data_IF_935850139542
#
_entry.id   IF_935850139542
#
_cell.length_a   1.000
_cell.length_b   1.000
_cell.length_c   1.000
_cell.angle_alpha   90.00
_cell.angle_beta   90.00
_cell.angle_gamma   90.00
#
_symmetry.space_group_name_H-M   'P 1'
#
loop_
_entity.id
_entity.type
_entity.pdbx_description
1 polymer ?
#
# COMPACT_ATOMS: atom_id res chain seq x y z
N UNK A 1 8.00 -10.71 -2.23
CA UNK A 1 8.26 -9.53 -3.05
C UNK A 1 7.14 -9.21 -4.24
N UNK A 2 6.61 -7.62 -4.19
CA UNK A 2 5.89 -7.50 -5.12
C UNK A 2 6.68 -6.24 -5.52
N UNK A 3 6.65 -6.32 -7.24
CA UNK A 3 7.55 -5.45 -8.27
C UNK A 3 6.86 -4.06 -7.85
N UNK A 4 7.64 -3.36 -8.24
CA UNK A 4 7.23 -2.02 -7.92
C UNK A 4 7.52 -1.33 -6.67
N UNK A 5 7.04 -2.02 -5.38
CA UNK A 5 6.93 -2.01 -3.99
C UNK A 5 8.31 -1.36 -3.59
N UNK A 6 8.85 -0.32 -2.83
CA UNK A 6 9.78 -0.02 -2.19
C UNK A 6 9.06 -0.15 -0.50
N UNK A 7 9.79 -1.03 0.00
CA UNK A 7 9.76 -1.06 1.58
C UNK A 7 10.38 -0.24 2.29
N UNK A 8 9.64 0.16 3.02
CA UNK A 8 10.24 0.98 4.08
C UNK A 8 11.58 0.00 4.83
N UNK A 9 11.84 0.45 6.45
CA UNK A 9 12.84 0.11 7.17
C UNK A 9 12.42 -0.82 7.74
N UNK A 10 12.98 -2.24 8.30
CA UNK A 10 12.64 -3.30 8.88
C UNK A 10 11.54 -2.63 10.27
N UNK A 11 10.45 -3.19 10.78
CA UNK A 11 9.96 -2.31 11.30
C UNK A 11 10.22 -2.72 12.77
N UNK A 12 10.39 -1.47 13.88
CA UNK A 12 10.33 -1.73 15.18
C UNK A 12 9.71 -2.68 15.91
N UNK A 13 8.06 -2.15 15.42
CA UNK A 13 6.77 -3.33 16.28
C UNK A 13 6.41 -3.76 14.69
N UNK A 14 4.46 -3.20 14.66
CA UNK A 14 4.10 -4.09 13.99
C UNK A 14 3.27 -2.99 13.18
N UNK A 15 4.17 -1.99 13.10
CA UNK A 15 3.92 -0.93 11.97
C UNK A 15 5.11 -1.24 10.24
N UNK A 16 4.43 -1.95 9.20
CA UNK A 16 5.41 -1.47 8.28
C UNK A 16 4.71 -0.50 7.00
N UNK A 17 6.07 0.38 6.70
CA UNK A 17 6.04 1.39 5.62
C UNK A 17 6.02 0.86 4.38
N UNK A 18 5.29 1.41 3.32
CA UNK A 18 5.39 0.84 1.78
C UNK A 18 5.22 2.06 1.26
N UNK A 19 5.79 2.20 -0.09
CA UNK A 19 4.96 2.95 -1.66
C UNK A 19 5.51 1.97 -2.73
N UNK A 20 4.44 2.28 -3.91
CA UNK A 20 4.49 2.08 -5.08
C UNK A 20 5.43 3.35 -5.90
N UNK A 21 6.44 2.75 -6.73
CA UNK A 21 7.11 3.25 -7.58
C UNK A 21 6.98 2.87 -8.90
N UNK A 22 5.65 3.75 -9.22
CA UNK A 22 5.89 3.72 -10.75
C UNK A 22 6.23 3.56 -12.09
N UNK A 23 7.16 3.38 -12.94
CA UNK A 23 8.10 3.33 -14.31
C UNK A 23 8.22 4.84 -14.89
N UNK A 24 6.96 5.11 -14.87
CA UNK A 24 7.00 6.50 -15.19
C UNK A 24 5.35 7.37 -14.55
N UNK A 25 5.91 8.73 -14.35
CA UNK A 25 4.81 9.35 -13.53
C UNK A 25 5.12 10.24 -12.06
N UNK A 26 4.11 10.75 -11.27
CA UNK A 26 4.67 10.91 -9.98
C UNK A 26 4.13 10.36 -9.24
N UNK A 27 5.00 9.38 -8.41
CA UNK A 27 4.52 8.02 -7.24
C UNK A 27 3.98 8.73 -6.23
N UNK A 28 3.67 10.00 -5.39
CA UNK A 28 2.98 10.72 -4.51
C UNK A 28 1.51 10.73 -4.80
N UNK A 29 1.07 11.11 -6.58
CA UNK A 29 0.22 11.31 -7.30
C UNK A 29 -0.54 9.57 -7.16
N UNK A 30 0.29 8.63 -7.63
CA UNK A 30 -0.19 7.35 -7.65
C UNK A 30 -0.59 6.72 -6.90
N UNK A 31 0.33 7.12 -5.71
CA UNK A 31 -0.49 6.36 -4.42
C UNK A 31 -1.21 7.17 -3.73
N UNK A 32 -1.54 8.08 -4.12
CA UNK A 32 -3.28 8.85 -3.41
C UNK A 32 -3.95 7.81 -4.70
N UNK A 33 -3.70 8.13 -5.86
CA UNK A 33 -5.31 7.40 -6.53
C UNK A 33 -5.15 5.77 -6.10
N UNK A 34 -3.74 5.26 -5.89
CA UNK A 34 -4.04 3.91 -5.07
C UNK A 34 -4.85 3.67 -3.82
N UNK A 35 -4.69 4.62 -3.00
CA UNK A 35 -5.52 4.85 -1.64
C UNK A 35 -7.26 5.18 -1.95
N UNK A 36 -7.47 5.77 -2.76
CA UNK A 36 -8.69 6.37 -3.28
C UNK A 36 -9.50 5.13 -3.59
N UNK A 37 -8.92 4.03 -4.90
CA UNK A 37 -9.11 3.30 -5.41
C UNK A 37 -9.43 2.22 -4.50
N UNK A 38 -8.90 1.79 -3.48
CA UNK A 38 -8.22 0.19 -2.34
C UNK A 38 -10.08 1.31 -1.63
N UNK A 39 -9.97 2.49 -1.26
CA UNK A 39 -11.33 2.73 -0.34
C UNK A 39 -12.38 2.82 -0.95
N UNK A 40 -12.44 2.79 -2.15
CA UNK A 40 -13.80 2.72 -2.82
C UNK A 40 -14.71 1.24 -2.87
N UNK A 41 -13.29 0.64 -3.06
CA UNK A 41 -13.81 -1.42 -3.31
C UNK A 41 -14.05 -1.26 -1.39
N UNK A 42 -13.52 -0.77 -0.72
CA UNK A 42 -13.98 -1.55 0.37
C UNK A 42 -13.78 -2.51 1.07
N UNK A 43 -12.96 -3.10 0.65
CA UNK A 43 -12.18 -4.52 1.33
C UNK A 43 -11.42 -3.98 2.43
N UNK A 44 -10.37 -3.59 2.03
CA UNK A 44 -9.70 -3.19 2.88
C UNK A 44 -8.99 -1.81 3.14
N UNK A 45 -8.71 -1.24 4.41
CA UNK A 45 -8.41 0.21 5.07
C UNK A 45 -6.79 -0.34 5.06
N UNK A 46 -6.30 1.01 4.32
CA UNK A 46 -5.01 1.64 4.32
C UNK A 46 -5.08 3.00 4.63
N UNK A 47 -3.70 3.04 5.41
CA UNK A 47 -3.74 4.70 6.19
C UNK A 47 -2.59 5.22 5.35
N UNK A 48 -2.26 6.14 5.22
CA UNK A 48 -1.31 7.23 4.96
C UNK A 48 -0.60 8.15 5.95
N UNK A 49 0.78 7.93 5.48
CA UNK A 49 1.33 9.29 5.99
C UNK A 49 2.34 10.44 5.09
N UNK A 50 2.83 11.28 5.34
CA UNK A 50 4.00 12.21 4.97
C UNK A 50 5.41 11.88 5.61
N UNK A 51 6.70 11.31 4.88
CA UNK A 51 7.48 11.41 5.84
C UNK A 51 8.74 11.82 4.69
N UNK A 52 9.43 12.81 4.68
CA UNK A 52 10.78 13.56 3.84
C UNK A 52 9.60 14.01 3.40
N UNK A 53 8.96 14.97 3.00
CA UNK A 53 7.84 14.85 1.85
C UNK A 53 7.41 14.16 0.68
N UNK A 54 7.39 12.95 1.01
CA UNK A 54 7.10 11.60 0.58
C UNK A 54 5.84 10.95 1.10
N UNK A 55 4.92 10.91 0.48
CA UNK A 55 3.51 10.39 0.39
C UNK A 55 3.77 8.20 0.99
N UNK A 56 3.33 8.30 1.80
CA UNK A 56 4.13 6.57 2.48
C UNK A 56 2.58 6.19 2.67
N UNK A 57 2.36 4.83 2.47
CA UNK A 57 1.82 3.81 3.25
C UNK A 57 1.52 3.09 3.96
N UNK A 58 0.94 2.49 4.98
CA UNK A 58 1.25 1.99 6.21
C UNK A 58 0.27 0.70 7.01
N UNK A 59 0.66 -0.30 6.94
CA UNK A 59 0.17 -1.24 7.06
C UNK A 59 0.02 -1.38 9.14
N UNK A 60 -0.29 -1.38 9.58
CA UNK A 60 -0.48 -1.50 11.24
C UNK A 60 -1.18 -2.46 11.50
N UNK A 61 -0.20 -3.62 11.96
CA UNK A 61 -1.15 -5.01 12.00
C UNK A 61 -1.08 -5.61 13.63
N UNK A 62 -2.18 -4.36 14.26
CA UNK A 62 -2.47 -4.78 15.87
C UNK A 62 -3.46 -5.16 15.93
N UNK A 63 -4.50 -5.49 14.88
CA UNK A 63 -6.03 -6.15 15.45
C UNK A 63 -5.19 -7.59 15.74
N UNK A 64 -5.68 -8.21 17.03
CA UNK A 64 -6.02 -9.89 16.79
C UNK A 64 -6.70 -10.35 16.29
N UNK A 65 -7.64 -10.40 15.39
CA UNK A 65 -8.50 -10.75 14.85
C UNK A 65 -7.79 -10.72 13.13
N UNK A 66 -6.35 -10.12 13.05
CA UNK A 66 -6.26 -10.16 11.48
C UNK A 66 -5.07 -11.58 11.29
N UNK A 67 -5.30 -12.34 10.39
CA UNK A 67 -4.48 -13.61 10.08
C UNK A 67 -3.55 -13.19 8.88
N UNK A 68 -3.10 -14.51 8.64
CA UNK A 68 -1.97 -14.25 7.42
C UNK A 68 -3.36 -14.37 6.09
N UNK A 69 -4.25 -14.91 6.18
CA UNK A 69 -5.04 -14.50 4.97
C UNK A 69 -5.03 -13.46 4.80
N UNK A 70 -5.55 -12.36 5.74
CA UNK A 70 -6.44 -10.98 5.33
C UNK A 70 -5.09 -10.49 4.77
N UNK A 71 -3.72 -10.77 5.26
CA UNK A 71 -2.28 -10.39 4.80
C UNK A 71 -2.21 -10.61 3.58
N UNK A 72 -2.10 -11.37 2.97
CA UNK A 72 -2.49 -12.27 1.62
C UNK A 72 -3.30 -11.54 0.53
N UNK A 73 -4.45 -11.54 1.13
CA UNK A 73 -6.08 -10.76 0.78
C UNK A 73 -5.43 -9.27 0.15
N UNK A 74 -4.76 -9.00 1.44
CA UNK A 74 -4.64 -7.10 1.42
C UNK A 74 -3.35 -6.83 0.09
N UNK A 75 -2.38 -7.95 0.25
CA UNK A 75 -1.09 -7.78 -0.91
C UNK A 75 -1.45 -8.30 -2.82
N UNK A 76 -2.70 -8.93 -2.97
CA UNK A 76 -3.11 -9.67 -3.60
C UNK A 76 -4.16 -8.32 -4.36
N UNK A 77 -4.81 -7.58 -3.23
CA UNK A 77 -5.54 -6.21 -3.61
C UNK A 77 -4.70 -5.22 -4.58
N UNK A 78 -3.50 -4.99 -3.25
CA UNK A 78 -2.63 -4.07 -3.74
C UNK A 78 -1.94 -4.32 -5.26
N UNK A 79 -1.82 -5.31 -5.81
CA UNK A 79 -1.11 -5.82 -6.58
C UNK A 79 -2.24 -5.51 -8.13
N UNK A 80 -3.27 -6.13 -7.51
CA UNK A 80 -4.33 -5.90 -8.28
C UNK A 80 -4.59 -4.36 -9.19
N UNK A 81 -4.72 -3.49 -7.67
CA UNK A 81 -5.23 -2.07 -7.84
C UNK A 81 -3.83 -1.60 -8.73
N UNK A 82 -2.89 -1.96 -8.67
CA UNK A 82 -1.81 -0.88 -9.12
C UNK A 82 -1.89 -1.64 -10.90
N UNK A 83 -2.04 -2.91 -11.00
CA UNK A 83 -2.21 -3.22 -12.11
C UNK A 83 -3.29 -2.36 -13.19
N UNK A 84 -4.45 -2.59 -12.62
CA UNK A 84 -5.41 -1.80 -12.71
C UNK A 84 -4.89 -0.18 -12.57
N UNK A 85 -4.16 0.64 -12.20
CA UNK A 85 -4.23 1.99 -12.35
C UNK A 85 -2.96 2.08 -13.16
N UNK A 86 -2.07 1.41 -13.78
CA UNK A 86 -1.03 1.29 -14.79
C UNK A 86 -1.68 1.27 -16.40
N UNK A 87 -3.01 -0.07 -16.46
CA UNK A 87 -3.34 -0.09 -17.77
C UNK A 87 -4.47 1.15 -18.20
N UNK A 88 -4.65 2.12 -17.05
CA UNK A 88 -5.38 2.98 -17.24
C UNK A 88 -4.31 4.32 -17.64
#
# INVERSE_FOLDING_TARGET
EIEGFEAGPYPDLSIVTYRFLPERGDADAFNHRLIQAIRHEGNIFISSTRINGKLILRAAVGCFRTHLDDIDETLDILSRKVKQLNEN
#
